data_IF_883523787275
#
_entry.id   IF_883523787275
#
_cell.length_a   1.000
_cell.length_b   1.000
_cell.length_c   1.000
_cell.angle_alpha   90.00
_cell.angle_beta   90.00
_cell.angle_gamma   90.00
#
_symmetry.space_group_name_H-M   'P 1'
#
loop_
_entity.id
_entity.type
_entity.pdbx_description
1 polymer ?
#
# COMPACT_ATOMS: atom_id res chain seq x y z
N UNK A 1 27.14 6.13 7.44
CA UNK A 1 26.46 6.69 7.31
C UNK A 1 24.42 5.92 7.03
N UNK A 2 23.86 6.52 7.13
CA UNK A 2 22.71 5.21 7.30
C UNK A 2 22.01 6.09 5.88
N UNK A 3 21.85 5.05 5.06
CA UNK A 3 20.70 5.52 3.83
C UNK A 3 19.43 5.45 4.11
N UNK A 4 18.86 6.62 4.36
CA UNK A 4 16.99 7.48 4.16
C UNK A 4 16.74 6.17 3.69
N UNK A 5 15.55 5.88 4.40
CA UNK A 5 14.44 4.61 3.91
C UNK A 5 14.07 5.09 2.80
N UNK A 6 14.23 4.12 1.63
CA UNK A 6 13.50 4.68 0.11
C UNK A 6 12.38 4.31 -0.13
N UNK A 7 11.34 4.80 -1.01
CA UNK A 7 10.40 4.49 -1.26
C UNK A 7 9.75 3.75 -2.10
N UNK A 8 9.42 3.45 -1.92
CA UNK A 8 8.20 2.26 -3.06
C UNK A 8 7.15 2.61 -3.37
N UNK A 9 6.89 3.13 -4.49
CA UNK A 9 5.38 2.99 -4.75
C UNK A 9 4.51 2.02 -5.93
N UNK A 10 3.57 1.69 -5.54
CA UNK A 10 2.65 0.56 -5.78
C UNK A 10 1.86 1.10 -6.53
N UNK A 11 1.33 1.24 -8.21
CA UNK A 11 0.24 1.68 -8.49
C UNK A 11 -1.10 0.80 -8.30
N UNK A 12 -2.43 0.83 -8.43
CA UNK A 12 -3.43 0.43 -8.45
C UNK A 12 -4.01 -0.23 -9.59
N UNK A 13 -4.71 -0.86 -10.16
CA UNK A 13 -4.75 -1.72 -11.17
C UNK A 13 -4.97 -0.87 -12.73
N UNK A 14 -5.77 0.00 -12.39
CA UNK A 14 -6.08 0.91 -13.57
C UNK A 14 -5.37 2.15 -13.41
N UNK A 15 -4.31 2.62 -13.33
CA UNK A 15 -3.15 3.48 -12.64
C UNK A 15 -2.05 3.63 -13.38
N UNK A 16 -0.79 3.94 -13.10
CA UNK A 16 0.83 3.89 -13.37
C UNK A 16 1.49 4.35 -12.75
N UNK A 17 2.59 4.34 -12.38
CA UNK A 17 3.41 5.14 -11.77
C UNK A 17 3.51 6.89 -12.04
N UNK A 18 3.19 7.06 -13.50
CA UNK A 18 2.96 8.30 -13.83
C UNK A 18 1.47 8.84 -13.64
N UNK A 19 0.63 8.42 -12.84
CA UNK A 19 -0.77 8.39 -12.64
C UNK A 19 -0.50 9.70 -11.42
N UNK A 20 -1.31 10.46 -11.13
CA UNK A 20 -1.61 11.20 -9.84
C UNK A 20 -0.81 11.21 -9.18
N UNK A 21 -1.10 10.11 -8.21
CA UNK A 21 0.01 10.32 -6.71
C UNK A 21 1.54 9.73 -6.88
N UNK A 22 1.56 8.54 -8.65
CA UNK A 22 2.85 8.61 -8.72
C UNK A 22 4.02 9.77 -9.17
N UNK A 23 2.98 10.77 -10.04
CA UNK A 23 4.09 12.22 -10.33
C UNK A 23 4.05 13.00 -8.95
N UNK A 24 3.26 12.93 -8.39
CA UNK A 24 3.34 13.44 -7.00
C UNK A 24 4.30 13.53 -5.47
N UNK A 25 4.06 11.56 -5.81
CA UNK A 25 5.54 11.27 -4.81
C UNK A 25 6.48 11.54 -5.68
N UNK A 26 7.15 11.36 -6.85
CA UNK A 26 8.18 11.52 -7.62
C UNK A 26 8.02 13.24 -7.44
N UNK A 27 7.65 13.84 -7.64
CA UNK A 27 8.00 15.59 -7.59
C UNK A 27 8.95 16.01 -6.23
N UNK A 28 8.35 14.69 -5.14
CA UNK A 28 8.83 15.77 -3.92
C UNK A 28 10.08 14.47 -3.01
N UNK A 29 9.87 12.81 -4.22
CA UNK A 29 11.23 12.12 -3.90
C UNK A 29 11.41 11.65 -5.36
N UNK A 30 12.16 12.22 -5.97
CA UNK A 30 12.93 11.98 -7.10
C UNK A 30 13.33 10.28 -6.90
N UNK A 31 14.33 10.39 -6.30
CA UNK A 31 14.87 8.69 -6.03
C UNK A 31 13.67 7.42 -5.24
N UNK A 32 12.53 7.75 -5.61
CA UNK A 32 11.52 6.51 -5.27
C UNK A 32 11.34 5.35 -6.03
N UNK A 33 11.64 4.22 -6.18
CA UNK A 33 11.39 3.06 -6.74
C UNK A 33 9.80 3.07 -7.00
N UNK A 34 9.34 3.02 -8.42
CA UNK A 34 8.03 2.93 -8.63
C UNK A 34 7.89 2.19 -10.12
N UNK A 35 7.75 0.81 -10.11
CA UNK A 35 7.80 0.09 -11.12
C UNK A 35 6.73 0.28 -11.52
N UNK A 36 6.24 0.00 -13.41
CA UNK A 36 4.98 -0.29 -13.90
C UNK A 36 5.16 -1.90 -13.62
N UNK A 37 3.71 -2.00 -13.28
CA UNK A 37 2.75 -3.78 -12.28
C UNK A 37 2.15 -3.92 -13.21
N UNK A 38 1.94 -5.29 -13.54
CA UNK A 38 0.67 -6.18 -14.66
C UNK A 38 -0.49 -6.23 -13.48
N UNK A 39 -1.17 -6.53 -14.08
CA UNK A 39 -2.84 -7.25 -13.19
C UNK A 39 -2.39 -7.80 -12.54
N UNK A 40 -1.33 -8.89 -12.25
CA UNK A 40 -1.60 -10.10 -11.71
C UNK A 40 -0.41 -9.92 -10.34
N UNK A 41 -1.37 -10.45 -9.44
CA UNK A 41 -0.43 -10.48 -8.11
C UNK A 41 0.59 -10.99 -8.11
N UNK A 42 0.58 -12.13 -8.57
CA UNK A 42 2.27 -12.84 -8.28
C UNK A 42 3.11 -12.35 -8.85
N UNK A 43 2.54 -11.95 -10.06
CA UNK A 43 3.78 -11.09 -11.45
C UNK A 43 4.25 -9.82 -10.80
N UNK A 44 3.28 -8.83 -10.27
CA UNK A 44 3.82 -7.89 -8.86
C UNK A 44 4.92 -7.96 -7.99
N UNK A 45 4.34 -8.98 -7.32
CA UNK A 45 5.26 -9.70 -6.23
C UNK A 45 6.86 -9.93 -6.83
N UNK A 46 6.34 -10.56 -7.87
CA UNK A 46 7.70 -10.96 -8.20
C UNK A 46 9.01 -10.20 -8.74
N UNK A 47 8.41 -8.62 -9.36
CA UNK A 47 8.86 -8.07 -9.80
C UNK A 47 9.62 -6.96 -8.79
N UNK A 48 8.22 -6.70 -7.41
CA UNK A 48 8.94 -6.36 -6.67
C UNK A 48 10.64 -6.62 -5.60
N UNK A 49 9.96 -8.33 -5.52
CA UNK A 49 11.34 -8.95 -4.87
C UNK A 49 12.58 -9.39 -5.32
N UNK A 50 12.36 -8.89 -6.95
CA UNK A 50 13.77 -8.91 -7.51
C UNK A 50 14.26 -7.51 -7.91
N UNK A 51 14.15 -6.67 -7.55
CA UNK A 51 14.27 -4.71 -7.79
C UNK A 51 14.64 -4.62 -6.10
N UNK A 52 13.83 -4.91 -5.25
CA UNK A 52 14.05 -4.67 -3.31
C UNK A 52 15.62 -5.27 -3.50
N UNK A 53 16.50 -4.19 -2.66
CA UNK A 53 17.80 -4.97 -2.35
C UNK A 53 17.81 -4.44 -0.86
N UNK A 54 17.19 -2.82 -0.65
CA UNK A 54 17.30 -2.05 0.85
C UNK A 54 16.22 -2.12 1.74
N UNK A 55 15.68 -2.16 3.01
CA UNK A 55 14.26 -1.72 3.61
C UNK A 55 13.72 -0.23 2.77
N UNK A 56 12.22 -0.51 2.96
CA UNK A 56 11.81 0.55 2.30
C UNK A 56 10.37 0.79 3.12
N UNK A 57 9.93 2.35 2.69
CA UNK A 57 8.28 2.49 3.13
C UNK A 57 7.72 2.10 1.82
N UNK A 58 6.58 1.77 2.17
CA UNK A 58 6.13 0.91 0.93
C UNK A 58 4.71 1.97 1.10
N UNK A 59 4.35 2.63 -0.28
CA UNK A 59 3.06 2.98 -0.52
C UNK A 59 2.08 2.34 -1.61
N UNK A 60 0.87 2.14 -1.26
CA UNK A 60 0.44 1.19 -2.48
C UNK A 60 -1.02 1.77 -2.44
N UNK A 61 -1.80 1.57 -3.64
CA UNK A 61 -2.80 2.22 -3.47
C UNK A 61 -3.99 0.98 -4.46
N UNK A 62 -4.63 1.16 -3.98
CA UNK A 62 -6.14 -0.08 -4.28
C UNK A 62 -4.90 -1.41 -4.55
N UNK A 63 -4.77 -2.34 -5.54
CA UNK A 63 -4.41 -3.35 -5.21
C UNK A 63 -2.98 -3.28 -5.65
N UNK A 64 -2.52 -2.27 -5.79
CA UNK A 64 -1.03 -1.67 -5.25
C UNK A 64 -0.65 -1.73 -3.57
N UNK A 65 -1.86 -1.52 -2.68
CA UNK A 65 -2.02 -1.88 -1.56
C UNK A 65 -1.97 -3.06 -1.03
N UNK A 66 -2.88 -4.26 -1.84
CA UNK A 66 -2.81 -5.63 -1.35
C UNK A 66 -1.21 -6.32 -1.69
N UNK A 67 -0.72 -5.20 -2.85
CA UNK A 67 0.58 -5.89 -3.05
C UNK A 67 1.12 -5.77 -2.10
N UNK A 68 1.46 -4.52 -1.84
CA UNK A 68 2.28 -4.65 -0.45
C UNK A 68 2.05 -4.75 0.84
N UNK A 69 0.82 -5.65 1.41
CA UNK A 69 0.52 -6.31 2.18
C UNK A 69 1.09 -7.59 2.06
N UNK A 70 0.89 -7.85 0.92
CA UNK A 70 1.38 -9.28 0.50
C UNK A 70 3.26 -9.53 0.46
N UNK A 71 3.56 -8.67 -0.06
CA UNK A 71 5.23 -8.22 0.16
C UNK A 71 5.75 -8.19 1.39
N UNK A 72 4.92 -7.66 2.24
CA UNK A 72 5.39 -7.62 3.55
C UNK A 72 5.42 -8.67 4.28
N UNK A 73 4.11 -9.48 4.18
CA UNK A 73 4.21 -10.48 4.76
C UNK A 73 5.59 -11.83 4.20
N UNK A 74 5.78 -11.89 3.13
CA UNK A 74 6.41 -12.69 2.77
C UNK A 74 8.13 -11.89 3.16
N UNK A 75 8.43 -10.32 3.09
CA UNK A 75 9.86 -9.84 3.09
C UNK A 75 9.21 -8.90 4.31
N UNK A 76 9.22 -9.18 5.56
CA UNK A 76 8.63 -8.34 6.50
C UNK A 76 9.67 -7.15 7.18
N UNK A 77 11.38 -8.37 6.89
CA UNK A 77 12.53 -6.98 7.10
C UNK A 77 12.96 -6.18 5.85
N UNK A 78 12.27 -6.27 5.01
CA UNK A 78 12.45 -5.57 4.15
C UNK A 78 11.12 -4.32 3.94
N UNK A 79 10.68 -4.03 4.97
CA UNK A 79 9.30 -3.19 5.03
C UNK A 79 9.49 -2.14 6.55
N UNK A 80 10.32 -0.96 5.98
CA UNK A 80 9.85 -0.07 7.44
C UNK A 80 8.78 0.35 8.28
N UNK A 81 7.62 0.57 7.25
CA UNK A 81 6.20 1.37 7.29
C UNK A 81 5.94 0.91 6.03
N UNK A 82 4.27 1.32 6.23
CA UNK A 82 3.47 0.79 4.82
C UNK A 82 2.30 2.20 4.88
N UNK A 83 2.02 2.80 3.80
CA UNK A 83 1.34 3.70 3.72
C UNK A 83 -0.13 3.11 2.99
N UNK A 84 -1.42 2.59 2.69
CA UNK A 84 -2.19 1.95 2.26
C UNK A 84 -3.25 2.93 2.11
N UNK A 85 -3.50 3.10 0.79
CA UNK A 85 -4.43 4.43 0.03
C UNK A 85 -6.10 3.35 -0.57
N UNK A 86 -6.96 2.98 0.26
CA UNK A 86 -7.91 1.79 -0.54
C UNK A 86 -7.56 0.71 -0.81
N UNK A 87 -6.62 -0.16 0.41
CA UNK A 87 -5.88 -1.65 -0.26
C UNK A 87 -7.30 -2.42 -0.68
N UNK A 88 -7.18 -2.77 -1.28
CA UNK A 88 -7.88 -4.42 -2.45
C UNK A 88 -8.38 -5.60 -1.72
N UNK A 89 -8.45 -4.88 -0.12
CA UNK A 89 -8.96 -5.91 0.53
C UNK A 89 -10.07 -6.58 0.63
N UNK A 90 -10.62 -8.30 0.93
CA UNK A 90 -12.32 -8.66 0.82
C UNK A 90 -12.88 -8.48 -0.24
N UNK A 91 -12.31 -7.83 -1.92
CA UNK A 91 -12.65 -8.15 -2.88
C UNK A 91 -12.50 -8.87 -3.48
N UNK A 92 -13.42 -9.39 -4.17
CA UNK A 92 -13.15 -10.19 -5.54
C UNK A 92 -12.74 -9.55 -7.19
N UNK A 93 -11.88 -9.04 -7.81
CA UNK A 93 -11.43 -8.84 -9.08
C UNK A 93 -11.91 -10.11 -9.68
N UNK A 94 -12.75 -10.03 -10.92
CA UNK A 94 -12.53 -11.29 -11.46
C UNK A 94 -11.52 -10.96 -12.25
N UNK A 95 -10.77 -12.51 -13.05
CA UNK A 95 -9.88 -12.62 -13.63
C UNK A 95 -8.41 -11.79 -13.53
N UNK A 96 -8.34 -11.30 -12.37
CA UNK A 96 -7.17 -10.64 -11.63
C UNK A 96 -7.03 -11.12 -10.40
N UNK A 97 -7.95 -11.42 -9.17
CA UNK A 97 -7.54 -12.20 -8.31
C UNK A 97 -7.87 -13.30 -8.27
N UNK A 98 -7.76 -14.36 -8.71
CA UNK A 98 -8.02 -15.92 -8.85
C UNK A 98 -7.72 -17.25 -7.85
N UNK A 99 -8.14 -17.83 -7.73
CA UNK A 99 -7.94 -19.11 -6.48
C UNK A 99 -7.36 -17.95 -5.38
N UNK A 100 -6.26 -18.89 -5.48
CA UNK A 100 -5.44 -18.55 -3.83
C UNK A 100 -5.49 -16.67 -3.63
N UNK A 101 -5.36 -16.41 -4.23
CA UNK A 101 -5.22 -14.49 -4.39
C UNK A 101 -6.27 -14.29 -3.71
N UNK A 102 -7.92 -14.68 -4.30
CA UNK A 102 -8.73 -14.20 -3.70
C UNK A 102 -8.49 -14.46 -1.50
N UNK A 103 -8.15 -15.72 -1.68
CA UNK A 103 -8.16 -16.28 -0.07
C UNK A 103 -7.08 -15.07 0.59
N UNK A 104 -6.28 -14.96 0.05
CA UNK A 104 -4.67 -13.55 0.42
C UNK A 104 -5.32 -12.22 0.71
N UNK A 105 -6.81 -12.08 -0.67
CA UNK A 105 -7.49 -10.50 -0.28
C UNK A 105 -8.17 -10.81 0.67
N UNK A 106 -8.92 -11.66 1.53
CA UNK A 106 -9.65 -12.09 2.13
C UNK A 106 -8.95 -11.96 3.89
N UNK A 107 -8.03 -12.55 3.88
CA UNK A 107 -7.54 -13.07 5.47
C UNK A 107 -6.16 -12.23 5.65
N UNK A 108 -5.77 -11.22 4.70
CA UNK A 108 -4.68 -10.62 4.69
C UNK A 108 -4.84 -9.39 6.11
N UNK A 109 -3.19 -9.65 6.43
CA UNK A 109 -3.45 -8.31 7.88
C UNK A 109 -2.19 -7.68 7.48
N UNK A 110 -1.75 -6.64 8.78
CA UNK A 110 -0.45 -5.81 8.58
C UNK A 110 0.20 -6.24 9.09
N UNK A 111 1.13 -7.57 9.09
CA UNK A 111 2.02 -8.06 9.72
C UNK A 111 2.79 -7.75 10.62
N UNK A 112 2.80 -8.28 11.70
CA UNK A 112 3.32 -7.89 13.21
C UNK A 112 4.99 -7.00 13.21
N UNK A 113 4.69 -5.55 13.91
CA UNK A 113 6.03 -5.24 13.99
C UNK A 113 6.29 -4.15 12.91
N UNK A 114 5.37 -3.86 11.83
CA UNK A 114 5.45 -2.84 11.25
C UNK A 114 4.38 -1.63 11.17
N UNK A 115 4.68 -0.66 11.59
CA UNK A 115 3.76 0.59 11.34
C UNK A 115 3.42 0.58 10.21
N UNK A 116 2.05 1.15 10.10
CA UNK A 116 1.04 0.82 8.63
C UNK A 116 0.08 2.19 8.89
N UNK A 117 -0.38 3.22 7.89
CA UNK A 117 -1.00 3.85 7.91
C UNK A 117 -2.11 3.43 6.76
N UNK A 118 -3.28 3.58 6.97
CA UNK A 118 -4.45 3.06 6.11
C UNK A 118 -5.13 4.14 6.07
N UNK A 119 -5.10 5.12 4.79
CA UNK A 119 -6.34 5.74 4.37
C UNK A 119 -7.43 5.44 3.61
N UNK A 120 -8.63 5.53 3.75
CA UNK A 120 -10.06 4.75 2.88
C UNK A 120 -10.88 6.33 2.79
N UNK A 121 -11.74 6.26 1.75
CA UNK A 121 -12.30 7.37 1.77
C UNK A 121 -13.77 6.48 2.01
N UNK A 122 -14.75 7.48 2.52
CA UNK A 122 -16.16 7.03 3.04
C UNK A 122 -17.48 7.01 1.77
N UNK A 123 -17.17 7.64 0.71
CA UNK A 123 -17.96 7.27 -0.54
C UNK A 123 -17.18 6.26 -1.51
N UNK A 124 -16.58 5.32 -1.15
CA UNK A 124 -15.66 4.26 -1.67
C UNK A 124 -16.69 3.74 -1.82
N UNK A 125 -16.95 3.24 -3.26
CA UNK A 125 -17.50 1.80 -4.25
C UNK A 125 -16.82 0.57 -5.04
N UNK A 126 -15.81 1.12 -4.58
CA UNK A 126 -15.39 -0.30 -4.93
C UNK A 126 -14.12 -1.27 -3.99
N UNK A 127 -14.32 -0.92 -2.38
CA UNK A 127 -13.62 -1.44 -1.65
C UNK A 127 -14.50 -0.56 -0.16
N UNK A 128 -15.60 -1.84 0.02
CA UNK A 128 -16.42 -1.36 1.19
C UNK A 128 -15.43 -1.51 2.41
N UNK A 129 -15.28 0.30 2.82
CA UNK A 129 -15.26 0.73 4.26
C UNK A 129 -15.01 -0.44 5.45
N UNK A 130 -15.77 -1.84 5.46
CA UNK A 130 -15.76 -3.09 6.02
C UNK A 130 -15.01 -3.88 6.11
N UNK A 131 -14.82 -3.87 4.49
CA UNK A 131 -13.24 -4.66 4.62
C UNK A 131 -12.00 -4.41 5.02
N UNK A 132 -12.03 -2.79 4.92
CA UNK A 132 -10.64 -2.19 5.57
C UNK A 132 -10.17 -1.59 7.30
N UNK A 133 -11.83 -2.13 7.85
CA UNK A 133 -11.67 -2.53 9.01
C UNK A 133 -11.76 -3.46 9.79
N UNK A 134 -12.04 -4.79 9.18
CA UNK A 134 -11.63 -5.60 9.03
C UNK A 134 -10.75 -6.34 8.95
N UNK A 135 -9.74 -5.73 7.83
CA UNK A 135 -8.54 -5.32 7.77
C UNK A 135 -7.52 -4.98 9.43
N UNK A 136 -7.90 -3.99 9.58
CA UNK A 136 -7.56 -3.42 10.83
C UNK A 136 -7.72 -4.67 12.19
N UNK A 137 -8.93 -4.66 12.38
CA UNK A 137 -9.22 -5.44 13.18
C UNK A 137 -8.64 -6.99 13.18
N UNK A 138 -8.34 -7.90 12.18
CA UNK A 138 -7.73 -9.09 12.42
C UNK A 138 -6.25 -8.84 12.42
N UNK A 139 -5.28 -7.59 12.10
CA UNK A 139 -4.20 -7.37 12.11
C UNK A 139 -3.39 -7.31 13.91
N UNK A 140 -2.51 -7.78 13.80
CA UNK A 140 -1.72 -8.43 15.23
C UNK A 140 -1.54 -7.47 16.09
N UNK A 141 -0.77 -6.33 15.69
CA UNK A 141 -0.35 -4.96 16.34
C UNK A 141 -0.62 -4.12 15.55
N UNK A 142 -2.71 -3.93 16.05
CA UNK A 142 -3.26 -2.74 15.86
C UNK A 142 -3.19 -1.18 16.72
N UNK A 143 -2.07 -1.33 17.74
CA UNK A 143 -1.51 -0.14 18.18
C UNK A 143 -0.10 0.44 16.99
N UNK A 144 0.22 -0.23 16.23
CA UNK A 144 0.87 0.31 14.81
C UNK A 144 -0.05 0.57 13.76
N UNK A 145 -1.38 0.57 13.52
CA UNK A 145 -2.09 0.41 12.63
C UNK A 145 -2.73 1.90 12.57
N UNK A 146 -2.23 2.54 12.37
CA UNK A 146 -3.30 3.88 11.88
C UNK A 146 -4.33 3.83 10.73
N UNK A 147 -5.43 4.11 11.45
CA UNK A 147 -7.08 3.89 10.07
C UNK A 147 -7.59 5.41 10.36
N UNK A 148 -7.29 5.87 9.07
CA UNK A 148 -8.08 7.22 8.61
C UNK A 148 -9.08 7.40 7.72
N UNK A 149 -10.30 7.84 8.07
CA UNK A 149 -11.31 7.48 6.89
C UNK A 149 -11.46 9.14 6.17
N UNK A 150 -11.24 9.64 5.11
CA UNK A 150 -11.55 10.69 4.56
C UNK A 150 -12.76 10.80 4.17
N UNK A 151 -13.43 11.99 3.63
CA UNK A 151 -14.41 12.66 2.69
C UNK A 151 -13.89 12.40 1.74
N UNK A 152 -13.99 11.59 1.18
CA UNK A 152 -13.64 11.18 -0.79
C UNK A 152 -14.01 9.53 -1.55
N UNK A 153 -13.74 9.72 -2.39
CA UNK A 153 -13.97 8.22 -3.15
C UNK A 153 -12.77 7.50 -3.38
N UNK A 154 -12.92 6.14 -3.90
CA UNK A 154 -12.26 5.30 -3.75
C UNK A 154 -10.39 5.50 -4.76
N UNK A 155 -10.67 6.81 -5.38
CA UNK A 155 -9.59 7.55 -5.65
C UNK A 155 -8.37 8.14 -5.08
N UNK A 156 -9.38 8.82 -3.84
CA UNK A 156 -8.53 9.87 -2.85
C UNK A 156 -7.70 11.19 -3.11
N UNK A 157 -8.47 11.57 -4.48
CA UNK A 157 -8.03 12.82 -4.75
C UNK A 157 -8.00 13.88 -4.17
N UNK A 158 -8.90 14.17 -2.92
CA UNK A 158 -8.71 14.70 -2.34
C UNK A 158 -7.78 14.51 -1.17
N UNK A 159 -7.21 13.51 -0.80
CA UNK A 159 -6.16 13.03 -0.01
C UNK A 159 -4.89 13.10 0.08
N UNK A 160 -4.66 13.58 -0.92
CA UNK A 160 -2.73 13.98 -1.85
C UNK A 160 -2.37 14.33 -0.70
N UNK A 161 -2.88 15.22 0.10
CA UNK A 161 -1.95 16.23 0.77
C UNK A 161 -1.63 15.59 2.01
N UNK A 162 -3.03 14.64 2.54
CA UNK A 162 -2.68 13.77 3.48
C UNK A 162 -1.79 12.75 3.26
N UNK A 163 -1.67 11.93 2.20
CA UNK A 163 -0.93 10.95 2.32
C UNK A 163 0.58 11.60 1.93
N UNK A 164 0.66 12.50 1.54
CA UNK A 164 2.18 13.24 1.17
C UNK A 164 2.39 13.37 3.32
N UNK A 165 1.76 13.61 3.74
CA UNK A 165 2.28 14.21 5.15
C UNK A 165 2.70 13.17 5.99
N UNK A 166 1.46 12.32 5.50
CA UNK A 166 2.03 10.40 5.82
C UNK A 166 3.33 9.97 5.71
N UNK A 167 3.38 9.92 4.25
CA UNK A 167 4.65 9.57 3.94
C UNK A 167 5.70 10.38 4.75
N UNK A 168 5.90 11.59 4.33
CA UNK A 168 6.86 12.65 5.75
C UNK A 168 7.20 12.55 6.66
N UNK A 169 6.16 12.40 7.52
CA UNK A 169 6.26 11.59 8.94
C UNK A 169 7.02 10.21 9.19
N UNK A 170 6.47 9.33 7.99
CA UNK A 170 7.22 8.21 8.41
C UNK A 170 8.81 8.23 7.79
N UNK A 171 9.02 9.18 6.93
CA UNK A 171 10.56 9.18 6.49
C UNK A 171 11.38 9.97 7.72
N UNK A 172 10.74 10.95 8.39
CA UNK A 172 11.31 11.41 9.78
C UNK A 172 11.51 10.68 10.79
N UNK A 173 10.58 10.15 11.10
CA UNK A 173 10.42 8.64 12.10
C UNK A 173 11.25 7.73 11.98
N UNK A 174 11.73 7.58 10.78
CA UNK A 174 12.75 6.28 10.56
C UNK A 174 14.18 6.74 9.73
N UNK A 175 15.21 6.30 10.69
CA UNK A 175 16.42 6.67 10.44
C UNK A 175 17.32 5.82 9.55
#
# INVERSE_FOLDING_TARGET
MFSKAGICFLHGLDSSPEGTKGRLIRASYPESYMPHLPPRLQDRLEIIEKALRSPVILVGSSLGGLTALAYAQRNPRMVKAMVLLAPAVGITVEGILEGRDIEIARSIVVPPGIPATIIAGVQDEVVPLSSIRALVERSPDRGLVRFITADDDHYLHQSLELMMQVIGDYLKAIP
#
